data_IF_397111746940
#
_entry.id   IF_397111746940
#
_cell.length_a   1.000
_cell.length_b   1.000
_cell.length_c   1.000
_cell.angle_alpha   90.00
_cell.angle_beta   90.00
_cell.angle_gamma   90.00
#
_symmetry.space_group_name_H-M   'P 1'
#
loop_
_entity.id
_entity.type
_entity.pdbx_description
1 polymer ?
#
# COMPACT_ATOMS: atom_id res chain seq x y z
N UNK A 1 -12.36 24.26 -21.61
CA UNK A 1 -14.24 24.61 -21.66
C UNK A 1 -13.79 23.47 -22.98
N UNK A 2 -14.11 23.99 -24.22
CA UNK A 2 -14.00 22.80 -25.22
C UNK A 2 -13.64 21.19 -25.02
N UNK A 3 -12.61 20.75 -24.55
CA UNK A 3 -12.11 19.33 -24.55
C UNK A 3 -13.39 18.64 -23.27
N UNK A 4 -13.57 19.67 -21.84
CA UNK A 4 -15.31 19.08 -21.42
C UNK A 4 -16.16 18.87 -22.72
N UNK A 5 -16.66 19.49 -23.15
CA UNK A 5 -17.74 19.43 -23.94
C UNK A 5 -17.81 18.45 -25.20
N UNK A 6 -16.69 17.88 -25.49
CA UNK A 6 -16.49 17.43 -26.10
C UNK A 6 -16.33 15.96 -25.54
N UNK A 7 -16.11 15.97 -24.25
CA UNK A 7 -16.28 14.48 -23.11
C UNK A 7 -18.04 14.28 -22.98
N UNK A 8 -18.65 15.23 -22.87
CA UNK A 8 -19.49 15.68 -22.58
C UNK A 8 -20.60 14.93 -23.80
N UNK A 9 -20.46 15.29 -24.87
CA UNK A 9 -21.14 15.08 -26.25
C UNK A 9 -20.43 13.55 -26.32
N UNK A 10 -19.04 12.84 -26.18
CA UNK A 10 -19.29 11.60 -26.26
C UNK A 10 -20.04 10.23 -25.33
N UNK A 11 -19.82 11.29 -23.55
CA UNK A 11 -20.66 10.31 -23.07
C UNK A 11 -22.18 10.27 -23.55
N UNK A 12 -22.97 11.13 -24.12
CA UNK A 12 -24.10 11.48 -24.73
C UNK A 12 -24.49 10.51 -25.81
N UNK A 13 -23.20 10.31 -27.03
CA UNK A 13 -23.09 9.38 -28.28
C UNK A 13 -23.30 8.02 -27.50
N UNK A 14 -22.06 7.83 -26.67
CA UNK A 14 -22.13 6.08 -25.74
C UNK A 14 -23.37 5.83 -25.09
N UNK A 15 -23.98 6.20 -24.36
CA UNK A 15 -25.39 6.02 -23.60
C UNK A 15 -26.37 6.20 -24.97
N UNK A 16 -26.76 7.05 -25.62
CA UNK A 16 -27.26 7.00 -27.13
C UNK A 16 -27.11 5.19 -28.05
N UNK A 17 -25.99 5.12 -28.11
CA UNK A 17 -25.48 3.81 -28.68
C UNK A 17 -26.17 2.43 -27.65
N UNK A 18 -25.43 2.66 -26.35
CA UNK A 18 -25.80 1.43 -25.26
C UNK A 18 -27.61 1.27 -25.71
N UNK A 19 -27.99 2.27 -25.71
CA UNK A 19 -29.88 2.22 -25.47
C UNK A 19 -30.34 1.62 -26.08
N UNK A 20 -29.29 2.24 -27.85
CA UNK A 20 -30.16 1.24 -29.29
C UNK A 20 -29.49 0.03 -29.52
N UNK A 21 -28.29 -0.95 -28.48
CA UNK A 21 -27.67 -1.75 -28.72
C UNK A 21 -29.33 -3.03 -27.78
N UNK A 22 -29.29 -2.53 -26.51
CA UNK A 22 -30.14 -2.73 -25.38
C UNK A 22 -31.58 -2.90 -26.40
N UNK A 23 -31.98 -1.89 -27.01
CA UNK A 23 -33.47 -2.32 -27.59
C UNK A 23 -33.11 -3.32 -29.16
N UNK A 24 -32.09 -3.89 -29.82
CA UNK A 24 -31.72 -4.66 -30.70
C UNK A 24 -31.83 -6.06 -30.47
N UNK A 25 -32.38 -7.01 -31.47
CA UNK A 25 -32.35 -8.19 -31.02
C UNK A 25 -31.30 -8.84 -31.15
N UNK A 26 -30.80 -9.70 -29.99
CA UNK A 26 -29.39 -10.36 -30.16
C UNK A 26 -29.38 -11.47 -31.19
N UNK A 27 -27.90 -11.34 -31.45
CA UNK A 27 -27.41 -12.19 -33.00
C UNK A 27 -27.87 -11.75 -34.06
N UNK A 28 -28.97 -10.31 -34.43
CA UNK A 28 -29.36 -10.10 -35.61
C UNK A 28 -27.91 -8.91 -36.20
N UNK A 29 -27.90 -9.10 -37.64
CA UNK A 29 -26.87 -8.26 -38.63
C UNK A 29 -26.69 -6.94 -38.04
N UNK A 30 -27.95 -6.03 -37.47
CA UNK A 30 -27.99 -5.16 -37.04
C UNK A 30 -27.34 -5.10 -35.53
N UNK A 31 -27.18 -5.85 -34.76
CA UNK A 31 -26.83 -6.03 -33.03
C UNK A 31 -25.77 -6.27 -33.33
N UNK A 32 -24.79 -6.65 -34.15
CA UNK A 32 -22.97 -6.90 -34.59
C UNK A 32 -22.91 -5.56 -35.44
N UNK A 33 -23.20 -4.71 -35.64
CA UNK A 33 -23.40 -3.61 -36.21
C UNK A 33 -22.89 -2.14 -35.03
N UNK A 34 -24.25 -2.72 -34.03
CA UNK A 34 -24.38 -1.79 -33.07
C UNK A 34 -23.62 -2.05 -31.83
N UNK A 35 -22.66 -2.86 -31.81
CA UNK A 35 -21.79 -3.47 -31.36
C UNK A 35 -20.67 -3.02 -31.39
N UNK A 36 -20.04 -2.87 -32.81
CA UNK A 36 -18.65 -2.51 -33.46
C UNK A 36 -19.32 -1.19 -33.39
N UNK A 37 -20.28 -0.05 -33.64
CA UNK A 37 -20.56 1.05 -33.22
C UNK A 37 -20.24 1.54 -31.75
N UNK A 38 -20.98 0.64 -30.72
CA UNK A 38 -20.80 1.27 -29.30
C UNK A 38 -19.06 0.59 -28.93
N UNK A 39 -18.41 -0.09 -29.27
CA UNK A 39 -16.77 -0.53 -28.95
C UNK A 39 -15.98 0.58 -29.82
N UNK A 40 -16.84 1.28 -30.77
CA UNK A 40 -16.18 2.66 -31.19
C UNK A 40 -16.41 3.96 -30.40
N UNK A 41 -17.08 4.09 -29.85
CA UNK A 41 -17.95 5.22 -29.29
C UNK A 41 -17.15 4.97 -27.83
N UNK A 42 -17.37 4.00 -27.07
CA UNK A 42 -16.57 3.88 -25.91
C UNK A 42 -14.79 3.42 -25.95
N UNK A 43 -14.16 4.04 -26.84
CA UNK A 43 -13.09 4.31 -27.38
C UNK A 43 -12.87 5.45 -27.59
N UNK A 44 -13.82 6.73 -28.09
CA UNK A 44 -13.66 7.94 -28.49
C UNK A 44 -14.13 8.38 -26.79
N UNK A 45 -14.97 7.61 -25.73
CA UNK A 45 -15.05 8.43 -24.70
C UNK A 45 -13.78 8.24 -23.58
N UNK A 46 -13.15 6.89 -24.16
CA UNK A 46 -11.56 7.22 -23.13
C UNK A 46 -10.83 8.11 -23.86
N UNK A 47 -10.39 8.17 -25.23
CA UNK A 47 -9.69 9.46 -25.69
C UNK A 47 -9.69 10.65 -25.36
N UNK A 48 -11.10 11.27 -24.83
CA UNK A 48 -12.14 12.00 -24.44
C UNK A 48 -11.61 12.69 -23.16
N UNK A 49 -11.32 11.32 -22.32
CA UNK A 49 -11.60 11.36 -21.10
C UNK A 49 -9.78 11.62 -20.37
N UNK A 50 -8.73 11.01 -21.70
CA UNK A 50 -7.48 11.45 -21.35
C UNK A 50 -7.28 12.52 -21.46
N UNK A 51 -7.70 13.28 -23.08
CA UNK A 51 -7.38 14.31 -23.40
C UNK A 51 -7.69 15.83 -22.20
N UNK A 52 -9.03 15.35 -21.07
CA UNK A 52 -9.53 16.17 -20.06
C UNK A 52 -8.14 16.27 -18.98
N UNK A 53 -7.80 14.58 -18.89
CA UNK A 53 -7.03 14.73 -17.19
C UNK A 53 -5.32 15.26 -17.66
N UNK A 54 -5.26 15.59 -18.90
CA UNK A 54 -3.78 16.46 -19.15
C UNK A 54 -3.98 17.60 -19.04
N UNK A 55 -4.50 18.06 -19.45
CA UNK A 55 -5.30 19.48 -18.91
C UNK A 55 -5.07 20.60 -17.98
N UNK A 56 -4.77 19.20 -16.95
CA UNK A 56 -4.70 19.75 -15.40
C UNK A 56 -5.74 20.99 -14.87
N UNK A 57 -7.02 21.20 -15.74
CA UNK A 57 -7.96 21.77 -15.12
C UNK A 57 -8.87 20.93 -13.89
N UNK A 58 -8.75 20.24 -13.04
CA UNK A 58 -9.71 20.18 -12.19
C UNK A 58 -10.20 20.84 -11.82
N UNK A 59 -11.52 21.38 -11.96
CA UNK A 59 -12.80 22.07 -11.48
C UNK A 59 -12.64 22.27 -10.20
N UNK A 60 -11.68 23.23 -9.34
CA UNK A 60 -11.79 23.49 -8.14
C UNK A 60 -13.44 24.63 -8.91
N UNK A 61 -14.18 24.81 -7.89
CA UNK A 61 -15.39 24.65 -7.04
C UNK A 61 -16.55 23.92 -7.15
N UNK A 62 -17.11 24.02 -6.14
CA UNK A 62 -17.59 24.75 -4.95
C UNK A 62 -17.16 24.25 -3.64
N UNK A 63 -16.26 24.31 -2.61
CA UNK A 63 -16.48 24.09 -1.59
C UNK A 63 -17.48 25.21 -0.28
N UNK A 64 -18.42 24.79 0.66
CA UNK A 64 -18.96 25.71 1.26
C UNK A 64 -20.67 25.45 0.59
N UNK A 65 -21.47 24.19 0.89
CA UNK A 65 -22.42 24.15 1.41
C UNK A 65 -23.25 22.70 1.42
N UNK A 66 -22.16 21.42 2.60
CA UNK A 66 -23.25 20.31 2.68
C UNK A 66 -22.23 19.44 3.54
N UNK A 67 -22.27 20.24 5.05
CA UNK A 67 -21.85 19.54 5.94
C UNK A 67 -22.50 17.94 5.95
N UNK A 68 -22.41 17.22 5.42
CA UNK A 68 -22.45 15.53 5.94
C UNK A 68 -21.24 14.45 5.17
N UNK A 69 -21.08 13.85 5.75
CA UNK A 69 -19.70 12.82 5.68
C UNK A 69 -19.05 12.38 4.31
N UNK A 70 -17.73 12.34 4.07
CA UNK A 70 -17.46 12.27 2.69
C UNK A 70 -16.69 11.10 3.10
N UNK A 71 -16.67 9.53 3.93
CA UNK A 71 -16.27 8.19 4.39
C UNK A 71 -17.69 7.25 3.54
N UNK A 72 -18.90 7.33 3.25
CA UNK A 72 -19.45 6.15 3.02
C UNK A 72 -19.21 5.93 1.46
N UNK A 73 -19.41 7.02 0.63
CA UNK A 73 -19.42 7.11 -0.87
C UNK A 73 -18.73 6.67 -1.73
N UNK A 74 -17.30 6.74 -1.26
CA UNK A 74 -16.24 6.35 -1.61
C UNK A 74 -16.01 4.16 -1.22
N UNK A 75 -16.45 4.36 -0.26
CA UNK A 75 -16.86 2.65 0.53
C UNK A 75 -17.88 2.00 -0.48
N UNK A 76 -18.87 3.00 -0.02
CA UNK A 76 -19.64 1.88 -1.41
C UNK A 76 -19.68 1.96 -3.00
N UNK A 77 -18.75 2.76 -3.68
CA UNK A 77 -18.43 2.39 -4.91
C UNK A 77 -17.13 1.71 -4.93
N UNK A 78 -16.46 1.30 -3.70
CA UNK A 78 -15.34 0.56 -3.62
C UNK A 78 -16.05 -0.96 -3.76
N UNK A 79 -16.80 -1.06 -2.86
CA UNK A 79 -17.83 -1.76 -2.53
C UNK A 79 -18.36 -3.15 -3.60
N UNK A 80 -19.32 -1.89 -4.37
CA UNK A 80 -19.96 -2.28 -5.50
C UNK A 80 -18.77 -2.59 -6.90
N UNK A 81 -17.91 -1.81 -6.89
CA UNK A 81 -16.78 -2.42 -7.83
C UNK A 81 -16.41 -3.96 -8.05
N UNK A 82 -15.92 -4.29 -6.24
CA UNK A 82 -15.67 -5.18 -5.79
C UNK A 82 -16.37 -6.47 -5.77
N UNK A 83 -17.86 -6.23 -5.97
CA UNK A 83 -18.98 -7.07 -6.45
C UNK A 83 -18.98 -7.31 -7.35
N UNK A 84 -18.85 -6.65 -8.28
CA UNK A 84 -19.15 -6.60 -9.78
C UNK A 84 -17.85 -7.15 -10.73
N UNK A 85 -16.25 -6.83 -10.16
CA UNK A 85 -15.45 -7.62 -10.48
C UNK A 85 -15.86 -9.42 -9.90
N UNK A 86 -16.15 -9.77 -9.26
CA UNK A 86 -15.77 -10.95 -8.62
C UNK A 86 -17.49 -11.93 -9.64
N UNK A 87 -18.48 -11.14 -9.63
CA UNK A 87 -19.85 -11.84 -10.15
C UNK A 87 -18.76 -11.67 -11.74
N UNK A 88 -18.25 -10.74 -12.18
CA UNK A 88 -17.37 -11.26 -13.76
C UNK A 88 -16.61 -12.05 -13.72
N UNK A 89 -15.76 -12.19 -13.05
CA UNK A 89 -14.95 -13.53 -12.53
C UNK A 89 -15.59 -15.05 -12.67
N UNK A 90 -17.10 -14.80 -11.66
CA UNK A 90 -17.40 -16.04 -12.27
C UNK A 90 -18.46 -16.37 -13.55
N UNK A 91 -18.81 -15.31 -14.04
CA UNK A 91 -18.99 -15.69 -15.13
C UNK A 91 -17.72 -16.11 -15.72
N UNK A 92 -16.85 -15.51 -16.00
CA UNK A 92 -15.87 -15.82 -16.79
C UNK A 92 -15.33 -17.30 -16.48
N UNK A 93 -14.98 -18.17 -15.36
CA UNK A 93 -14.86 -19.32 -14.93
C UNK A 93 -16.10 -20.16 -15.57
N UNK A 94 -17.01 -20.06 -15.52
CA UNK A 94 -18.25 -20.81 -16.33
C UNK A 94 -18.10 -20.98 -17.61
N UNK A 95 -18.16 -19.94 -18.23
CA UNK A 95 -17.39 -19.51 -19.61
C UNK A 95 -16.33 -20.72 -19.91
N UNK A 96 -15.04 -20.50 -19.24
CA UNK A 96 -13.87 -21.27 -19.63
C UNK A 96 -14.39 -22.59 -19.25
N UNK A 97 -14.72 -23.04 -18.22
CA UNK A 97 -15.55 -24.13 -17.86
C UNK A 97 -16.24 -25.14 -19.30
N UNK A 98 -16.69 -24.50 -19.26
CA UNK A 98 -17.77 -25.21 -20.87
C UNK A 98 -16.92 -25.24 -21.48
N UNK A 99 -16.31 -24.31 -22.30
CA UNK A 99 -15.19 -24.33 -23.87
C UNK A 99 -14.23 -25.44 -23.53
N UNK A 100 -13.41 -25.56 -21.89
CA UNK A 100 -12.51 -26.91 -21.81
C UNK A 100 -13.33 -28.45 -22.56
N UNK A 101 -14.46 -28.13 -21.81
CA UNK A 101 -15.64 -29.19 -21.73
C UNK A 101 -15.65 -29.80 -24.08
N UNK A 102 -15.88 -28.47 -24.79
CA UNK A 102 -16.07 -28.31 -25.84
C UNK A 102 -14.45 -28.59 -26.51
N UNK A 103 -13.90 -28.58 -25.88
CA UNK A 103 -12.22 -28.79 -26.31
C UNK A 103 -11.73 -30.27 -25.99
N UNK A 104 -12.06 -30.64 -24.90
CA UNK A 104 -11.96 -31.91 -24.23
C UNK A 104 -12.79 -32.91 -25.70
N UNK A 105 -13.98 -32.85 -25.96
CA UNK A 105 -14.77 -33.39 -26.84
C UNK A 105 -14.46 -33.33 -28.66
N UNK A 106 -13.55 -31.98 -28.86
CA UNK A 106 -12.83 -31.80 -30.18
C UNK A 106 -11.83 -32.33 -30.39
N UNK A 107 -10.78 -32.61 -29.11
CA UNK A 107 -9.67 -33.56 -28.77
C UNK A 107 -9.56 -34.61 -29.35
N UNK A 108 -11.07 -35.31 -28.49
CA UNK A 108 -11.52 -36.94 -28.52
C UNK A 108 -11.77 -37.32 -30.30
N UNK A 109 -12.08 -36.32 -30.69
CA UNK A 109 -12.15 -36.03 -32.61
C UNK A 109 -11.24 -35.98 -33.15
N UNK A 110 -10.31 -35.90 -32.44
CA UNK A 110 -9.00 -35.62 -33.56
C UNK A 110 -8.68 -34.46 -33.66
N UNK A 111 -9.49 -32.90 -32.93
CA UNK A 111 -8.97 -31.51 -33.61
C UNK A 111 -8.28 -30.85 -33.04
N UNK A 112 -7.50 -30.00 -33.31
CA UNK A 112 -6.69 -29.26 -32.81
C UNK A 112 -6.83 -28.48 -31.91
N UNK A 113 -6.52 -28.81 -30.57
CA UNK A 113 -6.81 -27.64 -29.50
C UNK A 113 -6.01 -26.34 -28.64
N UNK A 114 -4.42 -26.50 -29.03
CA UNK A 114 -3.72 -25.94 -28.60
C UNK A 114 -3.59 -24.69 -28.63
N UNK A 115 -4.28 -23.94 -29.33
CA UNK A 115 -4.41 -22.53 -29.53
C UNK A 115 -5.42 -22.02 -29.29
N UNK A 116 -6.84 -23.04 -28.56
CA UNK A 116 -7.62 -22.46 -27.96
C UNK A 116 -7.47 -22.82 -26.53
N UNK A 117 -7.02 -23.72 -25.98
CA UNK A 117 -5.96 -23.81 -24.80
C UNK A 117 -5.07 -22.89 -24.30
N UNK A 118 -4.05 -22.33 -25.23
CA UNK A 118 -3.24 -21.17 -24.89
C UNK A 118 -4.13 -19.74 -24.55
N UNK A 119 -5.26 -19.62 -25.15
CA UNK A 119 -6.42 -18.48 -25.17
C UNK A 119 -7.20 -18.63 -23.70
N UNK A 120 -7.16 -19.64 -23.39
CA UNK A 120 -7.79 -19.57 -22.16
C UNK A 120 -6.68 -19.58 -20.86
N UNK A 121 -5.51 -19.90 -21.01
CA UNK A 121 -4.25 -19.62 -20.48
C UNK A 121 -4.16 -18.66 -19.81
N UNK A 122 -3.87 -17.76 -21.05
CA UNK A 122 -3.84 -16.32 -20.99
C UNK A 122 -4.74 -15.22 -20.30
N UNK A 123 -5.85 -15.48 -20.83
CA UNK A 123 -7.14 -14.89 -20.32
C UNK A 123 -7.48 -15.51 -18.70
N UNK A 124 -7.28 -16.90 -17.98
CA UNK A 124 -7.93 -17.25 -16.93
C UNK A 124 -6.40 -17.05 -16.26
N UNK A 125 -5.37 -16.07 -16.11
CA UNK A 125 -4.62 -16.19 -15.20
C UNK A 125 -5.11 -15.03 -14.32
N UNK A 126 -5.98 -14.97 -13.95
CA UNK A 126 -6.53 -14.50 -12.32
C UNK A 126 -7.18 -15.67 -11.73
N UNK A 127 -7.32 -16.92 -11.82
CA UNK A 127 -7.72 -17.47 -11.27
C UNK A 127 -6.23 -18.89 -10.38
N UNK A 128 -6.64 -18.49 -9.03
CA UNK A 128 -5.74 -19.40 -8.11
C UNK A 128 -5.96 -20.93 -8.22
N UNK A 129 -5.51 -21.56 -8.90
CA UNK A 129 -5.19 -22.84 -9.08
C UNK A 129 -4.50 -23.32 -7.55
N UNK A 130 -4.82 -23.92 -7.31
CA UNK A 130 -4.03 -24.52 -5.53
C UNK A 130 -3.83 -25.74 -5.33
N UNK A 131 -2.19 -25.74 -6.44
CA UNK A 131 -1.64 -26.97 -6.54
C UNK A 131 -0.13 -25.83 -6.78
N UNK A 132 -0.06 -24.87 -6.56
CA UNK A 132 0.79 -23.75 -6.78
C UNK A 132 1.94 -23.47 -5.62
N UNK A 133 2.55 -24.39 -6.10
CA UNK A 133 4.43 -23.48 -5.53
C UNK A 133 5.16 -22.75 -6.15
N UNK A 134 5.10 -23.26 -7.37
CA UNK A 134 5.31 -22.02 -8.69
C UNK A 134 4.52 -21.09 -8.74
N UNK A 135 3.35 -20.51 -8.42
CA UNK A 135 2.00 -19.63 -8.65
C UNK A 135 1.95 -18.39 -7.29
N UNK A 136 2.50 -19.25 -6.31
CA UNK A 136 3.26 -18.01 -5.24
C UNK A 136 4.47 -17.38 -5.30
N UNK A 137 5.25 -17.84 -6.14
CA UNK A 137 6.82 -17.55 -6.59
C UNK A 137 6.76 -16.02 -7.45
N UNK A 138 5.51 -16.76 -8.51
CA UNK A 138 5.00 -15.87 -9.72
C UNK A 138 4.57 -14.30 -9.01
N UNK A 139 3.93 -14.78 -8.01
CA UNK A 139 2.70 -13.54 -7.56
C UNK A 139 3.94 -12.51 -6.67
N UNK A 140 4.48 -13.41 -6.17
CA UNK A 140 5.29 -12.72 -4.96
C UNK A 140 6.49 -11.59 -6.06
N UNK A 141 7.14 -12.56 -7.08
CA UNK A 141 7.85 -11.29 -7.81
C UNK A 141 6.94 -10.44 -9.04
N UNK A 142 6.23 -11.02 -9.19
CA UNK A 142 4.67 -9.83 -9.59
C UNK A 142 4.81 -8.57 -8.91
N UNK A 143 4.35 -9.18 -8.10
CA UNK A 143 4.18 -7.69 -6.55
C UNK A 143 5.64 -7.11 -6.61
N UNK A 144 6.89 -7.71 -6.84
CA UNK A 144 8.18 -7.30 -5.87
C UNK A 144 8.33 -6.67 -7.19
N UNK A 145 8.25 -6.54 -8.55
CA UNK A 145 8.20 -5.73 -9.37
C UNK A 145 7.00 -4.53 -9.96
N UNK A 146 5.79 -4.50 -9.09
CA UNK A 146 4.80 -3.91 -9.55
C UNK A 146 5.49 -2.12 -8.56
N UNK A 147 5.28 -0.86 -9.19
CA UNK A 147 5.23 0.25 -8.80
C UNK A 147 4.54 0.42 -7.66
N UNK A 148 3.13 -0.34 -6.82
CA UNK A 148 2.48 0.34 -5.77
C UNK A 148 3.15 -0.84 -4.36
N UNK A 149 3.53 -2.28 -5.40
CA UNK A 149 4.23 -3.34 -4.46
C UNK A 149 5.80 -2.82 -3.63
N UNK A 150 6.49 -3.41 -4.50
CA UNK A 150 7.41 -4.15 -4.01
C UNK A 150 8.84 -2.76 -4.25
N UNK A 151 8.42 -2.00 -5.23
CA UNK A 151 9.56 -0.64 -5.50
C UNK A 151 9.44 0.18 -4.28
N UNK A 152 7.89 0.32 -3.86
CA UNK A 152 6.99 1.04 -3.03
C UNK A 152 8.57 0.93 -1.20
N UNK A 153 8.38 -0.57 -1.32
CA UNK A 153 8.68 -1.36 -0.24
C UNK A 153 10.38 -0.95 -0.19
N UNK A 154 11.04 -1.31 -1.27
CA UNK A 154 12.29 -1.44 -1.43
C UNK A 154 12.92 0.38 -1.67
N UNK A 155 12.19 1.10 -1.74
CA UNK A 155 12.28 2.85 -1.43
C UNK A 155 12.20 3.07 0.61
N UNK A 156 11.21 2.45 0.82
CA UNK A 156 10.85 2.37 2.11
C UNK A 156 12.36 1.42 2.64
N UNK A 157 12.57 0.80 2.51
CA UNK A 157 13.79 0.17 3.29
C UNK A 157 15.56 1.01 2.85
N UNK A 158 14.94 1.54 1.36
CA UNK A 158 16.45 1.86 1.31
C UNK A 158 16.41 3.78 2.37
N UNK A 159 15.20 4.36 2.46
CA UNK A 159 15.15 5.61 3.28
C UNK A 159 15.23 4.96 4.95
N UNK A 160 14.69 3.60 5.39
CA UNK A 160 15.05 2.97 6.75
C UNK A 160 16.42 2.81 7.16
N UNK A 161 17.40 2.00 6.08
CA UNK A 161 18.64 2.06 6.33
C UNK A 161 19.41 3.31 6.44
N UNK A 162 19.30 4.34 5.26
CA UNK A 162 19.45 5.76 5.71
C UNK A 162 19.18 6.55 6.96
N UNK A 163 17.92 6.43 7.39
CA UNK A 163 17.70 6.56 8.87
C UNK A 163 18.52 6.04 10.00
N UNK A 164 18.61 4.85 9.69
CA UNK A 164 19.53 4.07 10.56
C UNK A 164 21.05 4.20 10.73
N UNK A 165 21.57 4.14 9.07
CA UNK A 165 22.92 5.07 9.12
C UNK A 165 23.05 6.48 9.66
N UNK A 166 22.27 7.11 9.67
CA UNK A 166 22.32 8.60 10.35
C UNK A 166 21.93 8.61 12.11
N UNK A 167 21.52 7.31 12.54
CA UNK A 167 21.25 7.33 14.26
C UNK A 167 22.68 6.41 14.47
N UNK A 168 23.14 5.40 13.76
CA UNK A 168 24.50 5.02 14.20
C UNK A 168 25.60 5.81 14.16
N UNK A 169 25.23 7.09 13.16
CA UNK A 169 26.60 8.44 13.45
C UNK A 169 26.34 9.34 14.67
N UNK A 170 25.13 9.56 14.75
CA UNK A 170 24.87 10.31 16.05
C UNK A 170 25.06 9.70 17.31
N UNK A 171 24.80 8.49 17.52
CA UNK A 171 25.28 7.62 18.58
C UNK A 171 26.63 7.26 18.85
N UNK A 172 27.29 7.24 17.75
CA UNK A 172 29.14 7.30 17.75
C UNK A 172 29.48 8.48 18.35
N UNK A 173 28.90 9.83 17.66
CA UNK A 173 29.21 11.37 18.24
C UNK A 173 28.67 11.48 19.52
N UNK A 174 27.44 11.13 20.15
CA UNK A 174 27.07 10.86 21.36
C UNK A 174 28.26 10.02 22.47
N UNK A 175 28.33 9.36 21.79
CA UNK A 175 29.72 8.21 22.72
C UNK A 175 30.57 9.05 22.53
N UNK A 176 31.51 9.72 22.00
CA UNK A 176 32.94 10.15 21.95
C UNK A 176 32.52 11.72 23.14
N UNK A 177 31.32 12.68 22.79
CA UNK A 177 30.74 13.43 23.47
C UNK A 177 31.23 13.20 25.22
N UNK A 178 30.08 12.22 25.57
CA UNK A 178 29.82 11.91 26.62
C UNK A 178 30.87 11.30 27.62
N UNK A 179 31.91 10.48 26.51
CA UNK A 179 32.94 10.02 27.19
C UNK A 179 33.98 11.45 27.63
N UNK A 180 34.44 12.19 26.66
CA UNK A 180 35.09 13.43 26.88
C UNK A 180 34.54 14.35 27.89
N UNK A 181 33.53 14.32 27.96
CA UNK A 181 32.95 15.74 29.11
C UNK A 181 32.76 14.64 30.15
N UNK A 182 32.85 13.62 30.58
CA UNK A 182 32.68 12.82 31.82
C UNK A 182 33.89 12.27 32.14
N UNK A 183 35.09 12.11 31.60
CA UNK A 183 36.52 11.82 31.72
C UNK A 183 37.63 13.46 32.28
N UNK A 184 36.84 14.44 31.63
CA UNK A 184 37.20 15.63 32.39
C UNK A 184 36.74 15.89 33.50
N UNK A 185 35.34 15.29 34.22
CA UNK A 185 35.08 15.39 35.38
C UNK A 185 36.16 14.79 35.92
N UNK A 186 36.81 15.05 37.01
CA UNK A 186 37.80 13.97 38.36
C UNK A 186 36.86 13.44 39.03
N UNK A 187 37.03 12.51 39.42
CA UNK A 187 36.62 11.26 40.44
C UNK A 187 35.28 10.56 39.95
N UNK A 188 35.28 10.52 38.57
CA UNK A 188 34.53 9.72 38.08
C UNK A 188 35.07 8.70 37.14
N UNK A 189 34.72 6.87 38.10
CA UNK A 189 35.22 5.36 37.91
C UNK A 189 35.33 4.89 36.68
N UNK A 190 36.26 4.72 35.86
CA UNK A 190 36.27 4.29 34.29
C UNK A 190 34.84 3.45 34.27
N UNK A 191 34.25 2.53 35.34
CA UNK A 191 33.25 1.40 34.90
C UNK A 191 32.06 2.35 34.85
N UNK A 192 31.56 3.13 35.83
CA UNK A 192 30.73 4.62 35.54
C UNK A 192 30.65 4.95 34.26
N UNK A 193 31.84 5.38 34.03
CA UNK A 193 32.25 6.12 32.61
C UNK A 193 31.45 5.19 31.50
N UNK A 194 31.70 3.97 31.22
CA UNK A 194 31.35 2.84 30.17
C UNK A 194 30.11 2.78 30.47
N UNK A 195 29.40 2.58 31.72
CA UNK A 195 28.29 2.23 31.64
C UNK A 195 27.27 3.40 31.43
N UNK A 196 27.58 4.81 31.58
CA UNK A 196 26.80 6.21 31.07
C UNK A 196 27.05 5.64 29.61
N UNK A 197 28.37 5.83 29.01
CA UNK A 197 28.75 5.59 27.41
C UNK A 197 28.21 4.95 26.62
N UNK A 198 27.97 3.47 27.22
CA UNK A 198 27.07 2.18 26.66
C UNK A 198 25.70 2.44 27.32
N UNK A 199 24.86 2.83 28.35
CA UNK A 199 23.73 3.77 28.75
C UNK A 199 23.04 4.32 27.11
N UNK A 200 23.79 5.57 27.40
CA UNK A 200 23.64 6.55 26.36
C UNK A 200 23.30 5.88 24.69
N UNK A 201 24.56 5.62 24.42
CA UNK A 201 24.49 4.80 22.94
C UNK A 201 23.70 4.20 22.32
N UNK A 202 23.35 3.11 23.34
CA UNK A 202 21.79 1.79 23.46
C UNK A 202 20.63 2.67 23.22
N UNK A 203 20.59 3.99 24.14
CA UNK A 203 19.45 4.60 23.89
C UNK A 203 18.94 5.22 22.98
N UNK A 204 19.94 5.96 22.31
CA UNK A 204 19.77 6.70 20.87
C UNK A 204 19.89 5.72 19.82
N UNK A 205 20.72 4.74 19.75
CA UNK A 205 19.93 3.76 18.81
C UNK A 205 18.63 3.09 18.55
N UNK A 206 18.30 3.20 20.18
CA UNK A 206 16.17 2.60 20.07
C UNK A 206 16.07 3.53 19.70
N UNK A 207 15.80 4.83 19.69
CA UNK A 207 15.09 6.10 19.30
C UNK A 207 15.63 6.25 17.79
N UNK A 208 16.33 5.86 17.20
CA UNK A 208 16.68 5.90 15.98
C UNK A 208 16.47 4.57 14.85
N UNK A 209 16.52 3.25 15.62
CA UNK A 209 15.30 1.92 14.90
C UNK A 209 14.06 2.27 14.83
N UNK A 210 13.39 2.78 15.75
CA UNK A 210 12.06 3.11 15.95
C UNK A 210 11.88 4.04 15.02
N UNK A 211 12.33 5.23 15.12
CA UNK A 211 12.30 6.26 13.76
C UNK A 211 12.09 5.48 12.39
N UNK A 212 13.13 4.89 12.54
CA UNK A 212 13.24 4.12 11.00
C UNK A 212 12.06 3.30 10.80
N UNK A 213 11.79 2.75 11.97
CA UNK A 213 10.66 1.40 11.82
C UNK A 213 8.98 1.99 11.07
N UNK A 214 8.89 3.75 11.25
CA UNK A 214 8.19 4.55 10.76
C UNK A 214 8.31 4.68 9.14
N UNK A 215 10.03 4.66 8.51
CA UNK A 215 9.71 4.52 7.10
C UNK A 215 9.07 3.45 6.51
N UNK A 216 9.16 2.24 7.06
CA UNK A 216 8.67 1.05 7.06
C UNK A 216 6.77 1.04 6.90
N UNK A 217 6.52 2.05 7.11
CA UNK A 217 4.67 1.95 7.15
C UNK A 217 4.43 1.37 8.87
N UNK A 218 5.22 0.74 9.73
CA UNK A 218 4.61 0.60 11.25
C UNK A 218 4.38 1.64 11.76
N UNK A 219 3.51 1.32 12.54
CA UNK A 219 3.20 2.44 13.66
C UNK A 219 4.18 2.25 14.78
N UNK A 220 4.06 3.52 15.43
CA UNK A 220 5.19 3.80 17.00
C UNK A 220 4.45 2.89 17.96
N UNK A 221 2.81 3.83 17.99
CA UNK A 221 2.21 3.63 19.01
C UNK A 221 2.09 2.10 19.86
N UNK A 222 1.80 1.07 19.18
CA UNK A 222 2.08 -0.47 20.30
C UNK A 222 3.94 -0.05 20.74
N UNK A 223 4.84 0.01 20.02
CA UNK A 223 6.06 -0.01 20.54
C UNK A 223 6.66 0.80 21.50
N UNK A 224 5.73 2.08 20.76
CA UNK A 224 6.08 3.27 22.08
C UNK A 224 5.28 2.87 23.85
N UNK A 225 3.92 2.25 23.18
CA UNK A 225 3.22 1.36 24.66
C UNK A 225 4.20 1.04 25.28
N UNK A 226 4.51 0.01 25.03
CA UNK A 226 5.56 -1.11 25.34
C UNK A 226 6.52 -0.39 26.38
N UNK A 227 7.25 -0.18 25.45
CA UNK A 227 8.63 0.88 25.48
C UNK A 227 8.29 1.62 26.93
N UNK A 228 7.00 2.36 27.39
CA UNK A 228 6.62 2.84 27.86
C UNK A 228 6.14 2.46 29.72
N UNK A 229 5.13 1.14 29.11
CA UNK A 229 4.83 -0.06 30.37
C UNK A 229 6.03 -0.27 30.93
N UNK A 230 7.12 -0.45 30.18
CA UNK A 230 9.00 -1.07 30.65
C UNK A 230 9.35 -0.34 31.33
N UNK A 231 9.32 0.74 30.72
CA UNK A 231 10.14 2.14 31.66
C UNK A 231 9.44 2.66 33.01
N UNK A 232 8.01 2.38 32.93
CA UNK A 232 7.41 2.59 34.29
C UNK A 232 7.48 1.93 35.20
N UNK A 233 7.27 0.39 34.85
CA UNK A 233 8.13 -0.66 35.68
C UNK A 233 9.31 -0.79 36.57
N UNK A 234 10.72 0.14 35.28
CA UNK A 234 11.72 0.11 35.79
C UNK A 234 11.54 1.40 37.13
N UNK A 235 11.15 2.65 36.74
CA UNK A 235 10.44 3.25 37.36
C UNK A 235 10.13 3.32 38.88
N UNK A 236 9.41 2.31 38.89
CA UNK A 236 8.82 2.23 39.99
C UNK A 236 10.02 0.82 40.77
N UNK A 237 10.62 0.03 40.20
CA UNK A 237 11.96 -0.67 40.84
C UNK A 237 12.90 0.44 41.37
N UNK A 238 13.51 1.26 40.67
CA UNK A 238 14.03 1.99 40.84
C UNK A 238 14.14 3.52 41.99
N UNK A 239 12.36 3.35 42.50
CA UNK A 239 12.12 4.63 43.28
C UNK A 239 12.68 4.70 44.44
N UNK A 240 12.65 3.75 45.32
CA UNK A 240 13.37 3.90 46.41
C UNK A 240 15.03 4.17 46.63
N UNK A 241 15.52 3.91 45.64
CA UNK A 241 16.91 3.99 45.91
C UNK A 241 17.36 5.25 45.10
N UNK A 242 16.27 6.04 44.21
CA UNK A 242 16.21 7.30 43.87
C UNK A 242 15.94 8.20 45.32
N UNK A 243 14.80 7.72 46.11
CA UNK A 243 14.91 8.56 47.01
C UNK A 243 15.79 8.54 47.82
N UNK A 244 16.24 7.68 48.66
CA UNK A 244 17.11 7.81 49.61
C UNK A 244 18.27 8.45 48.70
N UNK A 245 18.64 8.49 47.77
CA UNK A 245 19.52 9.45 46.91
C UNK A 245 19.08 10.87 47.29
N UNK A 246 18.07 11.08 47.33
CA UNK A 246 17.57 12.68 47.43
C UNK A 246 17.41 13.18 48.70
N UNK A 247 16.74 12.13 49.48
CA UNK A 247 17.15 12.38 51.12
C UNK A 247 18.80 12.73 51.65
N UNK A 248 19.29 11.82 50.96
CA UNK A 248 20.86 12.04 51.18
C UNK A 248 21.44 13.47 50.80
N UNK A 249 21.01 13.78 49.37
CA UNK A 249 21.09 15.32 48.94
C UNK A 249 20.55 16.24 49.47
N UNK A 250 19.25 16.23 50.33
CA UNK A 250 18.91 17.01 50.77
C UNK A 250 19.50 17.32 52.11
N UNK A 251 19.75 16.59 52.87
CA UNK A 251 21.00 16.78 54.13
C UNK A 251 21.96 17.53 54.13
N UNK A 252 22.37 17.41 52.65
CA UNK A 252 23.63 18.08 52.04
C UNK A 252 23.30 19.67 51.75
N UNK A 253 22.12 20.01 51.31
CA UNK A 253 21.95 20.96 51.02
C UNK A 253 21.30 21.38 52.07
N UNK A 254 20.54 21.40 53.16
CA UNK A 254 19.91 21.85 54.88
C UNK A 254 21.13 21.90 56.20
N UNK A 255 22.34 21.82 55.61
CA UNK A 255 23.14 21.81 57.06
C UNK A 255 24.27 22.99 56.45
#
# INVERSE_FOLDING_TARGET
>A
MEKIDVLATALFELESAEKKLESAVPDSPEYKQLEKTLAQQRTKVIQAGEAVSQTGLAPSAKKEEFLQDPKDSETELKNQLVVNVTELQGEQTAIIDRLNVVLDALGNKGGDTQSYRKYIDVVSGIEINVTDTEGLIVRLVSWLQSEEGGIRLGLSIVKFILIISVSILAALILKKLVRTTLSRVGGVSNLFLDFIVMTTERGVMVVGFLMGLTSLGISLGPLLALLGGVSFVLAFALQSNLGNFASGLMLLIYK
#
